data_IF_041987402242
#
_entry.id   IF_041987402242
#
_cell.length_a   1.000
_cell.length_b   1.000
_cell.length_c   1.000
_cell.angle_alpha   90.00
_cell.angle_beta   90.00
_cell.angle_gamma   90.00
#
_symmetry.space_group_name_H-M   'P 1'
#
loop_
_entity.id
_entity.type
_entity.pdbx_description
1 polymer ?
#
# COMPACT_ATOMS: atom_id res chain seq x y z
N UNK A 1 17.08 -24.38 28.61
CA UNK A 1 16.55 -23.20 29.22
C UNK A 1 16.73 -21.70 28.84
N UNK A 2 16.01 -20.87 28.46
CA UNK A 2 16.33 -19.81 27.59
C UNK A 2 16.57 -18.12 28.66
N UNK A 3 18.35 -18.06 28.82
CA UNK A 3 17.95 -16.97 30.04
C UNK A 3 17.42 -15.66 29.40
N UNK A 4 16.71 -14.63 30.56
CA UNK A 4 15.75 -13.40 30.07
C UNK A 4 17.17 -12.30 30.47
N UNK A 5 17.61 -12.00 29.80
CA UNK A 5 18.23 -10.88 29.99
C UNK A 5 16.91 -9.60 30.49
N UNK A 6 17.25 -9.38 31.76
CA UNK A 6 16.74 -8.21 32.16
C UNK A 6 17.14 -6.88 31.83
N UNK A 7 16.39 -5.79 31.27
CA UNK A 7 17.35 -4.34 31.13
C UNK A 7 16.59 -3.79 32.27
N UNK A 8 17.04 -3.16 33.44
CA UNK A 8 16.36 -2.43 33.96
C UNK A 8 16.79 -0.86 33.30
N UNK A 9 15.25 -0.08 32.92
CA UNK A 9 15.57 1.54 32.69
C UNK A 9 14.10 1.56 34.17
N UNK A 10 14.36 2.97 34.81
CA UNK A 10 13.40 3.51 35.54
C UNK A 10 12.52 3.13 36.04
N UNK A 11 12.88 1.78 37.10
CA UNK A 11 11.59 1.13 37.71
C UNK A 11 10.45 0.75 37.01
N UNK A 12 10.62 0.67 35.43
CA UNK A 12 9.71 -0.51 34.34
C UNK A 12 10.57 -1.15 34.46
N UNK A 13 10.16 -2.78 34.50
CA UNK A 13 10.83 -3.90 34.47
C UNK A 13 10.17 -4.08 33.16
N UNK A 14 11.13 -3.99 31.69
CA UNK A 14 10.51 -4.80 30.75
C UNK A 14 11.25 -6.21 30.02
N UNK A 15 10.85 -6.67 30.04
CA UNK A 15 11.04 -8.47 30.04
C UNK A 15 10.96 -8.60 28.38
N UNK A 16 12.04 -9.22 27.38
CA UNK A 16 11.93 -9.37 25.67
C UNK A 16 12.14 -10.59 26.18
N UNK A 17 11.49 -11.59 25.24
CA UNK A 17 11.55 -13.07 24.96
C UNK A 17 12.31 -12.94 23.79
N UNK A 18 13.32 -14.30 23.10
CA UNK A 18 13.29 -14.58 21.87
C UNK A 18 12.64 -14.78 20.83
N UNK A 19 12.26 -14.34 19.93
CA UNK A 19 11.54 -15.42 18.79
C UNK A 19 11.83 -15.38 17.72
N UNK A 20 11.55 -17.08 17.33
CA UNK A 20 12.18 -17.40 15.95
C UNK A 20 12.07 -16.09 14.74
N UNK A 21 12.89 -16.00 13.75
CA UNK A 21 13.27 -15.27 12.44
C UNK A 21 11.42 -15.60 12.01
N UNK A 22 11.21 -14.61 11.41
CA UNK A 22 9.59 -14.38 11.36
C UNK A 22 9.14 -13.02 10.27
N UNK A 23 7.89 -12.78 9.94
CA UNK A 23 7.47 -11.79 9.12
C UNK A 23 6.75 -10.89 10.41
N UNK A 24 7.07 -10.10 11.01
CA UNK A 24 7.21 -9.38 12.41
C UNK A 24 7.16 -7.89 11.91
N UNK A 25 7.11 -7.00 10.52
CA UNK A 25 7.37 -5.66 10.09
C UNK A 25 5.78 -5.99 9.92
N UNK A 26 4.98 -5.35 10.41
CA UNK A 26 3.54 -4.42 10.36
C UNK A 26 3.67 -3.30 11.00
N UNK A 27 1.91 -2.53 10.46
CA UNK A 27 1.35 -2.40 9.14
C UNK A 27 1.90 -2.57 7.98
N UNK A 28 1.53 -3.16 6.92
CA UNK A 28 1.58 -3.32 5.48
C UNK A 28 0.57 -2.38 4.72
N UNK A 29 0.60 -2.00 3.64
CA UNK A 29 -0.44 -1.57 3.05
C UNK A 29 -1.23 -3.52 2.39
N UNK A 30 -2.37 -2.89 1.80
CA UNK A 30 -3.28 -4.10 1.61
C UNK A 30 -3.25 -3.47 0.35
N UNK A 31 -2.97 -4.10 -1.11
CA UNK A 31 -3.79 -3.13 -2.30
C UNK A 31 -3.75 -4.14 -3.35
N UNK A 32 -4.89 -4.34 -4.33
CA UNK A 32 -5.32 -4.81 -5.18
C UNK A 32 -4.12 -4.77 -6.61
N UNK A 33 -3.61 -5.74 -6.82
CA UNK A 33 -2.22 -5.80 -8.16
C UNK A 33 -3.38 -6.09 -9.37
N UNK A 34 -3.56 -4.85 -10.53
CA UNK A 34 -4.24 -5.86 -11.66
C UNK A 34 -3.08 -6.03 -12.57
N UNK A 35 -3.71 -7.04 -13.82
CA UNK A 35 -2.41 -6.75 -14.61
C UNK A 35 -2.93 -7.83 -15.82
N UNK A 36 -2.69 -7.54 -17.27
CA UNK A 36 -3.08 -8.32 -18.01
C UNK A 36 -2.54 -8.48 -19.42
N UNK A 37 -2.86 -9.63 -20.48
CA UNK A 37 -2.13 -9.58 -21.45
C UNK A 37 -3.30 -9.14 -22.69
N UNK A 38 -2.76 -8.61 -23.66
CA UNK A 38 -3.34 -7.93 -24.77
C UNK A 38 -4.21 -8.49 -25.68
N UNK A 39 -5.69 -8.51 -25.26
CA UNK A 39 -6.32 -9.84 -25.81
C UNK A 39 -6.85 -10.49 -24.88
N UNK A 40 -6.64 -10.71 -23.83
CA UNK A 40 -6.80 -11.79 -22.66
C UNK A 40 -7.93 -11.36 -21.60
N UNK A 41 -8.71 -11.96 -20.77
CA UNK A 41 -9.07 -11.32 -19.61
C UNK A 41 -8.05 -10.86 -18.53
N UNK A 42 -8.26 -9.81 -17.81
CA UNK A 42 -7.38 -9.15 -16.94
C UNK A 42 -7.41 -9.76 -15.46
N UNK A 43 -6.59 -9.94 -14.45
CA UNK A 43 -6.30 -10.51 -13.18
C UNK A 43 -6.39 -9.63 -12.47
N UNK A 44 -6.46 -10.24 -11.03
CA UNK A 44 -6.28 -9.57 -10.40
C UNK A 44 -5.68 -10.08 -9.22
N UNK A 45 -4.23 -9.25 -8.13
CA UNK A 45 -4.36 -10.42 -6.77
C UNK A 45 -3.93 -8.83 -5.57
N UNK A 46 -3.92 -10.00 -4.51
CA UNK A 46 -3.90 -9.25 -3.12
C UNK A 46 -2.82 -9.32 -3.20
N UNK A 47 -1.94 -8.25 -2.66
CA UNK A 47 -0.32 -8.04 -2.45
C UNK A 47 -0.25 -7.38 -0.65
N UNK A 48 0.56 -7.73 0.00
CA UNK A 48 0.68 -7.17 1.05
C UNK A 48 2.51 -6.64 1.38
N UNK A 49 2.49 -7.66 0.12
CA UNK A 49 4.42 -7.60 0.11
C UNK A 49 4.58 -6.95 -0.63
N UNK A 50 4.49 -5.73 -0.65
CA UNK A 50 4.88 -3.95 -1.17
C UNK A 50 5.47 -2.72 -1.09
N UNK A 51 6.12 -1.64 -1.22
CA UNK A 51 6.43 -0.84 -0.76
C UNK A 51 7.09 -0.25 -1.67
N UNK A 52 7.23 1.85 -1.37
CA UNK A 52 7.84 2.42 -2.23
C UNK A 52 9.42 2.06 -1.43
N UNK A 53 9.98 1.96 -2.68
CA UNK A 53 11.85 1.59 -2.45
C UNK A 53 12.80 2.76 -3.30
N UNK A 54 12.29 3.91 -4.18
CA UNK A 54 13.15 5.07 -4.32
C UNK A 54 12.19 6.45 -4.41
N UNK A 55 12.52 7.47 -4.38
CA UNK A 55 11.97 8.43 -4.77
C UNK A 55 12.12 9.31 -5.99
N UNK A 56 13.17 9.28 -6.79
CA UNK A 56 14.09 9.40 -7.99
C UNK A 56 14.77 9.20 -8.24
N UNK A 57 14.57 8.33 -9.54
CA UNK A 57 13.05 8.08 -10.09
C UNK A 57 12.03 7.35 -8.93
N UNK A 58 10.90 7.61 -9.23
CA UNK A 58 9.41 7.12 -7.67
C UNK A 58 9.78 5.79 -8.60
N UNK A 59 10.25 4.72 -7.60
CA UNK A 59 9.78 3.15 -7.26
C UNK A 59 8.98 2.41 -6.87
N UNK A 60 8.82 1.53 -6.72
CA UNK A 60 8.21 0.38 -5.70
C UNK A 60 8.29 -0.91 -5.92
N UNK A 61 8.41 -1.62 -5.17
CA UNK A 61 8.12 -3.32 -5.43
C UNK A 61 7.43 -4.09 -4.71
N UNK A 62 6.62 -4.94 -5.43
CA UNK A 62 6.05 -5.70 -5.13
C UNK A 62 6.55 -7.49 -5.38
N UNK A 63 6.09 -8.03 -4.17
CA UNK A 63 7.13 -9.68 -4.28
C UNK A 63 5.55 -10.14 -3.92
N UNK A 64 5.84 -11.47 -5.59
CA UNK A 64 4.48 -12.26 -5.78
C UNK A 64 4.95 -13.87 -5.48
N UNK A 65 4.54 -14.95 -5.41
CA UNK A 65 4.85 -16.08 -5.64
C UNK A 65 4.87 -16.68 -7.01
N UNK A 66 5.50 -17.45 -7.36
CA UNK A 66 5.92 -18.13 -8.79
C UNK A 66 4.61 -18.51 -9.36
N UNK A 67 4.15 -19.54 -8.54
CA UNK A 67 2.41 -20.21 -8.42
C UNK A 67 1.17 -19.66 -9.00
N UNK A 68 1.71 -18.16 -8.53
CA UNK A 68 0.60 -17.19 -8.72
C UNK A 68 -0.03 -16.93 -9.65
N UNK A 69 -1.30 -17.14 -10.57
CA UNK A 69 -1.49 -16.55 -12.07
C UNK A 69 -0.63 -15.23 -12.68
N UNK A 70 -1.02 -14.54 -11.58
CA UNK A 70 -0.30 -13.04 -11.96
C UNK A 70 0.90 -12.68 -12.30
N UNK A 71 1.76 -13.85 -11.59
CA UNK A 71 3.37 -13.49 -11.90
C UNK A 71 3.61 -13.81 -13.06
N UNK A 72 3.31 -14.69 -13.60
CA UNK A 72 3.56 -15.07 -15.24
C UNK A 72 2.98 -14.09 -16.37
N UNK A 73 2.10 -13.59 -16.12
CA UNK A 73 1.48 -12.41 -16.72
C UNK A 73 2.31 -10.87 -16.56
N UNK A 74 2.76 -10.53 -14.75
CA UNK A 74 3.39 -9.45 -15.14
C UNK A 74 4.86 -10.06 -15.09
N UNK A 75 5.54 -11.15 -15.21
CA UNK A 75 6.77 -11.33 -15.74
C UNK A 75 6.84 -11.35 -17.35
N UNK A 76 6.08 -11.84 -18.43
CA UNK A 76 5.56 -11.36 -19.82
C UNK A 76 5.38 -10.31 -19.76
N UNK A 77 4.90 -8.94 -19.19
CA UNK A 77 4.16 -8.07 -19.91
C UNK A 77 4.95 -7.27 -19.40
N UNK A 78 5.92 -7.04 -18.27
CA UNK A 78 6.58 -6.18 -17.53
C UNK A 78 5.77 -4.99 -16.92
N UNK A 79 4.18 -5.10 -17.21
CA UNK A 79 3.11 -3.78 -16.88
C UNK A 79 2.48 -4.25 -15.51
N UNK A 80 2.02 -3.62 -14.68
CA UNK A 80 0.88 -4.10 -13.89
C UNK A 80 0.98 -2.46 -13.00
N UNK A 81 -0.38 -2.70 -12.29
CA UNK A 81 -0.74 -1.55 -11.95
C UNK A 81 -1.17 -1.91 -10.02
N UNK A 82 -0.87 -1.22 -9.53
CA UNK A 82 -1.10 -1.25 -7.87
C UNK A 82 -2.59 0.08 -7.90
N UNK A 83 -3.32 -0.93 -7.16
CA UNK A 83 -4.46 -0.24 -6.54
C UNK A 83 -4.97 -0.01 -5.25
N UNK A 84 -4.92 1.25 -4.68
CA UNK A 84 -4.80 1.19 -3.16
C UNK A 84 -6.63 0.98 -2.72
N UNK A 85 -6.76 -0.13 -2.03
CA UNK A 85 -7.75 -0.38 -1.21
C UNK A 85 -7.98 0.53 -0.25
N UNK A 86 -9.50 0.60 -0.20
CA UNK A 86 -10.17 1.18 0.63
C UNK A 86 -11.33 0.72 1.84
N UNK A 87 -11.99 0.74 2.76
CA UNK A 87 -12.62 -0.29 3.53
C UNK A 87 -13.79 -0.71 2.72
N UNK A 88 -14.43 0.05 1.83
CA UNK A 88 -15.75 -0.41 0.97
C UNK A 88 -14.93 -1.54 -0.30
N UNK A 89 -13.51 -1.59 -0.43
CA UNK A 89 -12.92 -2.65 -1.31
C UNK A 89 -12.42 -3.73 -0.63
N UNK A 90 -12.60 -3.95 1.15
CA UNK A 90 -11.45 -4.93 1.57
C UNK A 90 -12.27 -6.30 1.14
N UNK A 91 -13.42 -6.67 1.39
CA UNK A 91 -14.09 -7.62 0.99
C UNK A 91 -13.50 -8.10 -0.76
N UNK A 92 -13.15 -7.41 -1.58
CA UNK A 92 -12.72 -7.55 -3.17
C UNK A 92 -11.21 -7.99 -2.92
N UNK A 93 -11.04 -6.99 -2.02
CA UNK A 93 -9.21 -7.02 -1.73
C UNK A 93 -9.13 -8.99 -1.23
N UNK A 94 -9.59 -9.18 -0.03
CA UNK A 94 -9.65 -10.40 0.67
C UNK A 94 -9.74 -11.69 -0.97
N UNK A 95 -10.99 -11.30 -1.25
CA UNK A 95 -11.51 -12.55 -2.14
C UNK A 95 -10.41 -12.57 -3.33
N UNK A 96 -9.85 -11.69 -3.40
CA UNK A 96 -8.96 -11.87 -5.10
C UNK A 96 -7.51 -12.35 -4.27
N UNK A 97 -7.54 -12.17 -3.25
CA UNK A 97 -6.11 -12.79 -2.71
C UNK A 97 -6.36 -14.36 -2.69
N UNK A 98 -7.24 -14.54 -2.22
CA UNK A 98 -7.84 -16.74 -1.94
C UNK A 98 -8.35 -17.00 -3.16
N UNK A 99 -8.77 -16.43 -4.43
CA UNK A 99 -9.09 -16.93 -5.58
C UNK A 99 -8.20 -17.46 -6.53
N UNK A 100 -7.86 -18.38 -7.38
CA UNK A 100 -7.21 -17.85 -8.28
C UNK A 100 -7.74 -17.61 -10.46
N UNK A 101 -7.06 -16.70 -10.70
CA UNK A 101 -7.70 -16.25 -12.20
C UNK A 101 -7.84 -17.00 -13.47
N UNK A 102 -7.01 -18.24 -12.70
CA UNK A 102 -7.09 -19.21 -13.93
C UNK A 102 -8.46 -20.16 -14.33
N UNK A 103 -9.04 -19.64 -13.24
CA UNK A 103 -10.84 -20.07 -12.99
C UNK A 103 -11.65 -19.48 -13.56
N UNK A 104 -11.10 -18.03 -12.46
CA UNK A 104 -12.36 -17.15 -12.48
C UNK A 104 -12.05 -15.60 -13.10
N UNK A 105 -12.96 -15.06 -14.04
CA UNK A 105 -12.87 -13.58 -13.81
C UNK A 105 -13.06 -13.04 -12.53
N UNK A 106 -11.56 -12.35 -11.87
CA UNK A 106 -12.37 -11.59 -10.68
C UNK A 106 -12.70 -10.11 -10.82
N UNK A 107 -12.65 -9.51 -12.04
CA UNK A 107 -13.53 -8.52 -12.10
C UNK A 107 -14.64 -8.52 -12.60
N UNK A 108 -15.43 -9.75 -13.11
CA UNK A 108 -16.70 -9.71 -12.71
C UNK A 108 -17.69 -10.52 -11.81
N UNK A 109 -16.47 -10.83 -10.98
CA UNK A 109 -17.22 -11.59 -9.69
C UNK A 109 -16.92 -11.11 -8.64
N UNK A 110 -16.07 -9.76 -8.71
CA UNK A 110 -16.37 -8.71 -7.75
C UNK A 110 -17.14 -7.78 -8.01
N UNK A 111 -17.61 -7.73 -9.27
CA UNK A 111 -18.21 -6.02 -9.60
C UNK A 111 -17.40 -5.13 -9.84
N UNK A 112 -15.99 -5.57 -10.48
CA UNK A 112 -15.19 -3.99 -9.91
C UNK A 112 -14.73 -3.91 -12.05
N UNK A 113 -14.78 -2.97 -12.15
CA UNK A 113 -14.46 -2.31 -13.79
C UNK A 113 -13.58 -2.21 -13.95
N UNK A 114 -12.59 -2.62 -15.24
CA UNK A 114 -11.33 -2.71 -15.58
C UNK A 114 -11.30 -1.15 -16.45
N UNK A 115 -10.61 -0.31 -15.81
CA UNK A 115 -10.29 0.80 -16.41
C UNK A 115 -8.92 1.17 -17.30
N UNK A 116 -9.21 1.43 -18.59
CA UNK A 116 -8.26 1.34 -19.57
C UNK A 116 -7.48 2.52 -19.43
N UNK A 117 -6.51 2.75 -19.19
CA UNK A 117 -5.71 3.81 -19.38
C UNK A 117 -4.39 3.97 -20.74
N UNK A 118 -4.10 5.55 -20.98
CA UNK A 118 -3.39 5.93 -22.12
C UNK A 118 -1.93 5.59 -21.49
N UNK A 119 -1.89 5.34 -20.33
CA UNK A 119 -0.21 5.38 -19.70
C UNK A 119 -0.06 3.38 -20.49
N UNK A 120 -0.53 2.64 -20.49
CA UNK A 120 0.06 1.60 -20.25
C UNK A 120 -1.47 0.45 -20.55
N UNK A 121 -1.25 -1.07 -21.34
CA UNK A 121 -1.82 -2.00 -21.33
C UNK A 121 -2.69 -2.71 -19.83
N UNK A 122 -2.01 -2.56 -18.42
CA UNK A 122 -2.52 -3.32 -18.12
C UNK A 122 -3.79 -2.47 -17.03
N UNK A 123 -4.90 -2.83 -17.25
CA UNK A 123 -5.66 -1.92 -16.58
C UNK A 123 -5.61 -1.85 -14.92
N UNK A 124 -6.07 -0.67 -15.02
CA UNK A 124 -6.55 -0.06 -13.59
C UNK A 124 -7.68 -0.79 -12.72
N UNK A 125 -8.47 -0.71 -11.83
CA UNK A 125 -9.90 -0.66 -11.03
C UNK A 125 -10.52 0.48 -10.59
N UNK A 126 -11.27 0.67 -11.40
CA UNK A 126 -12.04 2.61 -11.59
C UNK A 126 -12.42 2.18 -10.22
N UNK A 127 -12.87 1.60 -9.39
CA UNK A 127 -13.10 1.60 -7.99
C UNK A 127 -12.21 2.09 -7.13
N UNK A 128 -11.07 2.07 -7.48
CA UNK A 128 -9.97 2.57 -6.37
C UNK A 128 -9.70 3.73 -6.33
N UNK A 129 -9.98 4.46 -5.49
CA UNK A 129 -9.26 6.06 -5.62
C UNK A 129 -8.30 6.26 -5.55
N UNK A 130 -6.63 5.80 -5.93
CA UNK A 130 -5.79 5.68 -6.34
C UNK A 130 -5.14 4.55 -7.13
N UNK A 131 -4.33 4.55 -8.67
CA UNK A 131 -4.36 3.88 -9.42
C UNK A 131 -2.43 4.26 -9.83
N UNK A 132 -1.72 3.28 -9.46
CA UNK A 132 -0.29 3.27 -9.99
C UNK A 132 0.04 2.46 -10.29
N UNK A 133 0.35 3.33 -11.55
CA UNK A 133 1.41 2.43 -13.01
C UNK A 133 2.47 2.35 -12.92
N UNK A 134 2.93 0.79 -13.21
CA UNK A 134 4.53 0.01 -12.44
C UNK A 134 4.59 -0.28 -13.96
N UNK A 135 5.85 -0.02 -14.63
CA UNK A 135 6.87 -0.78 -15.65
C UNK A 135 7.73 -1.48 -14.31
N UNK A 136 8.01 -2.84 -14.71
CA UNK A 136 9.27 -3.83 -13.84
C UNK A 136 10.51 -3.31 -14.97
N UNK A 137 11.47 -3.29 -13.77
CA UNK A 137 12.45 -2.41 -14.12
C UNK A 137 13.73 -4.22 -14.10
N UNK A 138 13.54 -4.86 -12.57
CA UNK A 138 13.87 -5.73 -12.53
C UNK A 138 13.48 -6.82 -11.86
N UNK A 139 13.79 -7.99 -11.95
CA UNK A 139 12.87 -9.07 -11.13
C UNK A 139 14.09 -9.75 -10.21
N UNK A 140 13.84 -10.34 -9.03
CA UNK A 140 14.67 -10.40 -7.74
C UNK A 140 14.20 -12.16 -7.61
N UNK A 141 14.87 -12.96 -8.04
CA UNK A 141 14.37 -14.13 -6.85
C UNK A 141 15.21 -14.18 -5.77
N UNK A 142 13.88 -14.38 -4.69
CA UNK A 142 13.99 -15.08 -3.05
C UNK A 142 13.78 -15.75 -2.50
N UNK A 143 13.63 -16.87 -3.38
CA UNK A 143 13.27 -18.43 -2.79
C UNK A 143 11.45 -18.19 -2.56
N UNK A 144 11.04 -17.95 -1.67
CA UNK A 144 9.35 -18.17 -1.86
C UNK A 144 8.36 -17.35 -3.04
N UNK A 145 9.04 -16.36 -3.23
CA UNK A 145 8.71 -15.03 -4.35
C UNK A 145 9.67 -14.42 -5.05
N UNK A 146 9.29 -14.36 -5.82
CA UNK A 146 9.72 -13.24 -6.82
C UNK A 146 9.69 -11.67 -6.43
N UNK A 147 10.55 -10.71 -6.62
CA UNK A 147 10.11 -9.53 -6.13
C UNK A 147 10.39 -8.61 -7.65
N UNK A 148 9.34 -7.96 -7.85
CA UNK A 148 9.73 -7.29 -8.92
C UNK A 148 9.58 -6.04 -8.88
N UNK A 149 10.82 -5.14 -8.91
CA UNK A 149 11.23 -3.92 -8.69
C UNK A 149 10.77 -2.90 -9.79
N UNK A 150 9.93 -1.97 -9.87
CA UNK A 150 8.83 -1.36 -10.54
C UNK A 150 9.41 0.29 -10.81
N UNK A 151 9.57 1.06 -11.58
CA UNK A 151 9.12 2.55 -11.59
C UNK A 151 8.18 2.75 -12.17
N UNK A 152 7.48 4.01 -11.24
CA UNK A 152 6.06 4.29 -11.75
C UNK A 152 6.06 5.77 -12.68
N UNK A 153 5.48 4.79 -13.41
CA UNK A 153 5.32 5.34 -14.75
C UNK A 153 4.16 6.25 -14.93
N UNK A 154 3.10 6.64 -14.28
CA UNK A 154 1.96 7.36 -13.65
C UNK A 154 1.18 6.71 -12.66
N UNK A 155 0.23 7.88 -12.39
CA UNK A 155 -0.42 7.64 -11.23
C UNK A 155 -2.14 8.51 -11.43
N UNK A 156 -3.16 8.39 -11.38
CA UNK A 156 -4.35 8.36 -11.32
C UNK A 156 -5.12 8.73 -10.18
N UNK A 157 -5.68 9.53 -9.61
CA UNK A 157 -6.56 9.26 -8.44
C UNK A 157 -8.20 10.05 -8.47
N UNK A 158 -8.87 9.81 -7.85
CA UNK A 158 -10.38 10.36 -7.81
C UNK A 158 -10.10 11.55 -7.84
N UNK A 159 -11.39 12.11 -8.57
CA UNK A 159 -11.06 14.00 -8.44
C UNK A 159 -12.10 14.18 -7.53
N UNK A 160 -13.40 12.80 -6.83
CA UNK A 160 -13.98 13.32 -5.28
C UNK A 160 -12.88 13.51 -4.59
N UNK A 161 -11.86 13.25 -4.34
CA UNK A 161 -11.04 13.59 -3.12
C UNK A 161 -9.98 14.59 -3.31
N UNK A 162 -10.06 15.82 -4.17
CA UNK A 162 -9.43 16.83 -4.46
C UNK A 162 -10.40 17.92 -3.90
N UNK A 163 -9.35 18.98 -3.75
CA UNK A 163 -9.87 20.16 -3.09
C UNK A 163 -9.88 21.38 -4.27
N UNK A 164 -10.57 22.38 -4.25
CA UNK A 164 -10.88 23.28 -4.65
C UNK A 164 -9.11 23.63 -5.41
N UNK A 165 -8.56 23.69 -4.98
CA UNK A 165 -6.63 23.80 -5.26
C UNK A 165 -6.16 22.93 -6.07
N UNK A 166 -6.78 22.13 -6.30
CA UNK A 166 -6.25 20.60 -6.63
C UNK A 166 -5.14 19.84 -5.69
N UNK A 167 -5.39 19.82 -4.84
CA UNK A 167 -4.51 19.36 -3.79
C UNK A 167 -5.33 18.06 -3.51
N UNK A 168 -5.09 16.40 -3.19
CA UNK A 168 -5.68 15.32 -3.19
C UNK A 168 -5.27 14.80 -1.30
N UNK A 169 -6.40 14.75 -1.07
CA UNK A 169 -6.70 14.40 0.40
C UNK A 169 -6.56 12.50 0.43
N UNK A 170 -5.38 12.05 0.15
CA UNK A 170 -5.50 10.76 0.37
C UNK A 170 -6.30 9.74 1.65
N UNK A 171 -6.17 11.10 3.05
CA UNK A 171 -6.95 10.31 4.41
C UNK A 171 -8.26 10.39 3.77
N UNK A 172 -9.04 11.36 2.97
CA UNK A 172 -10.61 11.23 2.84
C UNK A 172 -10.57 9.82 2.12
N UNK A 173 -10.14 8.73 1.73
CA UNK A 173 -10.07 7.94 0.66
C UNK A 173 -10.49 6.78 1.49
N UNK A 174 -10.16 6.74 2.69
CA UNK A 174 -10.39 5.33 3.58
C UNK A 174 -9.73 4.24 3.38
N UNK A 175 -8.12 4.11 2.90
CA UNK A 175 -7.28 3.14 2.93
C UNK A 175 -6.90 2.34 3.71
N UNK A 176 -6.90 1.11 3.64
CA UNK A 176 -6.89 0.22 4.77
C UNK A 176 -5.58 0.48 4.94
N UNK A 177 -5.38 -0.86 6.15
CA UNK A 177 -3.51 -1.21 6.48
C UNK A 177 -3.94 -3.01 6.77
N UNK A 178 -2.81 -4.01 6.54
CA UNK A 178 -3.02 -5.01 6.72
C UNK A 178 -1.85 -5.76 7.94
N UNK A 179 -2.69 -6.30 8.74
CA UNK A 179 -1.68 -6.35 9.99
C UNK A 179 -1.69 -8.33 10.46
N UNK A 180 -0.67 -9.14 10.63
CA UNK A 180 -1.23 -10.39 11.01
C UNK A 180 -2.65 -10.95 10.92
N UNK A 181 -2.92 -11.07 9.33
CA UNK A 181 -3.98 -11.43 8.52
C UNK A 181 -5.12 -11.38 8.83
N UNK A 182 -5.25 -9.47 9.22
CA UNK A 182 -6.74 -8.72 9.61
C UNK A 182 -6.19 -7.41 8.87
N UNK A 183 -7.25 -6.80 8.02
CA UNK A 183 -7.38 -5.89 7.64
C UNK A 183 -7.83 -5.08 8.41
N UNK A 184 -7.23 -3.22 8.58
CA UNK A 184 -7.63 -2.22 9.58
C UNK A 184 -7.94 -1.12 8.79
N UNK A 185 -8.54 0.25 9.43
CA UNK A 185 -8.62 1.40 8.73
C UNK A 185 -7.15 1.97 9.39
N UNK A 186 -7.15 3.31 8.59
CA UNK A 186 -6.11 4.33 9.39
C UNK A 186 -6.89 4.51 10.70
N UNK A 187 -5.91 4.81 11.90
CA UNK A 187 -6.95 5.81 13.16
C UNK A 187 -6.68 7.16 12.93
N UNK A 188 -6.07 7.31 14.15
CA UNK A 188 -5.85 8.81 14.70
C UNK A 188 -5.22 9.38 14.10
N UNK A 189 -5.00 11.09 13.58
CA UNK A 189 -3.67 11.21 13.22
C UNK A 189 -3.11 11.91 14.17
N UNK A 190 -1.48 11.05 14.16
CA UNK A 190 -0.76 11.70 15.68
C UNK A 190 -0.17 12.86 15.39
N UNK A 191 0.31 13.28 14.06
CA UNK A 191 0.99 14.43 13.87
C UNK A 191 1.18 14.31 12.52
N UNK A 192 2.09 15.59 11.95
CA UNK A 192 2.56 15.74 10.56
C UNK A 192 4.22 15.26 10.74
N UNK A 193 4.81 15.26 9.38
CA UNK A 193 5.90 14.46 9.16
C UNK A 193 7.02 15.96 9.99
N UNK A 194 7.63 16.17 10.75
CA UNK A 194 8.71 17.00 11.56
C UNK A 194 8.17 17.64 12.62
N UNK A 195 6.77 16.86 13.01
CA UNK A 195 6.34 18.05 14.18
C UNK A 195 6.99 17.99 15.25
N UNK A 196 7.97 17.09 15.20
CA UNK A 196 8.21 16.89 16.92
C UNK A 196 9.91 18.04 17.16
N UNK A 197 10.11 18.58 16.00
CA UNK A 197 11.32 19.42 16.11
C UNK A 197 10.42 21.19 15.36
N UNK A 198 9.15 21.38 15.62
CA UNK A 198 8.77 22.30 15.50
C UNK A 198 8.87 23.32 16.76
N UNK A 199 9.19 24.41 16.63
CA UNK A 199 9.12 25.62 17.48
C UNK A 199 7.74 26.01 17.66
N UNK A 200 8.05 25.87 19.21
CA UNK A 200 6.32 26.27 19.61
C UNK A 200 6.51 27.48 19.68
N UNK A 201 5.80 28.12 18.42
CA UNK A 201 5.44 29.32 18.54
C UNK A 201 4.86 30.43 19.31
N UNK A 202 5.85 31.14 20.55
CA UNK A 202 5.58 32.33 22.24
C UNK A 202 4.61 32.77 21.45
N UNK A 203 3.23 32.50 22.03
CA UNK A 203 2.43 33.09 22.65
C UNK A 203 2.31 34.72 22.75
N UNK A 204 2.77 35.79 21.76
CA UNK A 204 2.83 37.23 22.41
C UNK A 204 1.49 37.56 23.38
N UNK A 205 2.00 37.03 24.51
CA UNK A 205 1.04 38.20 25.61
C UNK A 205 1.08 39.30 25.23
N UNK A 206 0.01 40.11 24.60
CA UNK A 206 -0.34 41.20 24.35
C UNK A 206 -0.70 41.96 25.49
N UNK A 207 0.09 42.96 26.42
CA UNK A 207 0.04 43.19 27.52
C UNK A 207 -1.24 44.07 27.29
N UNK A 208 -2.46 43.83 28.41
CA UNK A 208 -3.50 45.22 28.00
C UNK A 208 -2.75 46.12 29.04
N UNK A 209 -2.20 47.10 28.56
CA UNK A 209 -2.07 48.39 29.34
C UNK A 209 -3.42 49.13 29.66
N UNK A 210 -4.34 48.46 30.59
CA UNK A 210 -4.94 50.17 30.89
C UNK A 210 -4.77 50.95 31.11
N UNK A 211 -4.83 52.32 30.64
CA UNK A 211 -4.55 53.71 31.21
C UNK A 211 -5.68 53.82 31.97
N UNK A 212 -5.31 54.58 33.13
CA UNK A 212 -6.26 55.48 33.95
C UNK A 212 -6.51 56.81 33.38
#
# INVERSE_FOLDING_TARGET
>A
MVSSEVIQKSGVYMSKQKWKPGNMLYPLPAVMVSCGRKGETPNIITIAWTGTICSDPAMVSISVRPERYSHDIIEQTGEFVINLVTDSLTRACDWCGVRSGRDIDKFKEMKLTAYKSDIMDAPAIEESPVNIYCRVKKTERLGSHDMFIAEVVGVTVDEEYMDEKGRFDLRATGIIAYSHGEYYTLGKKLGKFGYSVEKKKKKNRSGNHKKK
#
